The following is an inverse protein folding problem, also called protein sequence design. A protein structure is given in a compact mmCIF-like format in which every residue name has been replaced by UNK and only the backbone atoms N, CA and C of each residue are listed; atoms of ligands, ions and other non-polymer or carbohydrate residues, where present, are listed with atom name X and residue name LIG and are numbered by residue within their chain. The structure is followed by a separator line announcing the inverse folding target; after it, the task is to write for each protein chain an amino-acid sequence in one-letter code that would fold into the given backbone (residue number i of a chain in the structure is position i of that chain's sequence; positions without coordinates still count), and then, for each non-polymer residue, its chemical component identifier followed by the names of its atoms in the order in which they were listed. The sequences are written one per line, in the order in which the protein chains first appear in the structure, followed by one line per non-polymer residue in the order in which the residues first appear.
data_IF_624647568753
#
_entry.id   IF_624647568753
#
_cell.length_a   1.000
_cell.length_b   1.000
_cell.length_c   1.000
_cell.angle_alpha   90.00
_cell.angle_beta   90.00
_cell.angle_gamma   90.00
#
_symmetry.space_group_name_H-M   'P 1'
#
loop_
_entity.id
_entity.type
_entity.pdbx_description
1 polymer ?
#
# COMPACT_ATOMS: atom_id res chain seq x y z
N UNK A 1 1.32 -0.18 1.38
CA UNK A 1 0.92 -1.83 1.62
C UNK A 1 -0.08 -2.41 2.28
N UNK A 2 -0.64 -3.23 2.06
CA UNK A 2 -1.86 -3.85 2.79
C UNK A 2 -1.90 -5.12 2.76
N UNK A 3 -1.91 -5.63 4.17
CA UNK A 3 -2.26 -7.27 4.69
C UNK A 3 -1.39 -7.68 6.05
N UNK A 4 -1.82 -9.08 6.57
CA UNK A 4 -1.36 -9.39 7.68
C UNK A 4 0.36 -9.33 8.56
N UNK A 5 0.31 -9.15 9.22
CA UNK A 5 2.22 -9.55 9.73
C UNK A 5 2.35 -10.74 9.41
N UNK A 6 3.52 -10.98 9.31
CA UNK A 6 4.43 -12.26 8.52
C UNK A 6 3.62 -12.23 7.12
N UNK A 7 2.92 -11.74 6.62
CA UNK A 7 2.38 -12.09 5.25
C UNK A 7 3.55 -11.92 3.96
N UNK A 8 4.81 -11.12 4.47
CA UNK A 8 5.99 -10.72 3.66
C UNK A 8 6.08 -9.35 3.04
N UNK A 9 5.66 -8.23 3.39
CA UNK A 9 5.39 -7.23 2.92
C UNK A 9 6.44 -6.44 3.05
N UNK A 10 7.47 -6.98 3.98
CA UNK A 10 8.40 -5.96 4.05
C UNK A 10 9.92 -6.40 2.89
N UNK A 11 9.55 -7.80 2.80
CA UNK A 11 10.60 -8.45 1.84
C UNK A 11 9.93 -8.01 0.53
N UNK A 12 8.79 -7.82 -0.08
CA UNK A 12 8.34 -8.01 -0.98
C UNK A 12 8.98 -6.60 -1.52
N UNK A 13 8.86 -5.07 -0.27
CA UNK A 13 9.07 -3.91 -0.29
C UNK A 13 10.64 -3.96 -1.01
N UNK A 14 11.58 -4.24 0.02
CA UNK A 14 12.73 -4.75 -0.35
C UNK A 14 13.77 -5.30 -1.48
N UNK A 15 12.22 -6.23 -2.69
CA UNK A 15 13.43 -6.62 -3.62
C UNK A 15 12.26 -6.14 -4.33
N UNK A 16 11.24 -4.98 -4.69
CA UNK A 16 10.66 -4.69 -6.18
C UNK A 16 11.03 -2.90 -5.44
N UNK A 17 11.02 -2.53 -4.41
CA UNK A 17 10.56 -1.13 -4.36
C UNK A 17 11.91 -0.62 -3.58
N UNK A 18 13.47 -1.13 -3.14
CA UNK A 18 14.68 -0.91 -2.64
C UNK A 18 15.35 -0.08 -3.67
N UNK A 19 15.68 1.51 -3.16
CA UNK A 19 16.48 2.48 -4.07
C UNK A 19 15.36 3.39 -4.50
N UNK A 20 14.11 2.79 -5.18
CA UNK A 20 13.48 3.96 -5.74
C UNK A 20 12.18 4.70 -4.71
N UNK A 21 12.09 3.87 -3.30
CA UNK A 21 11.01 4.19 -2.71
C UNK A 21 11.85 4.56 -1.15
N UNK A 22 11.10 5.63 -0.31
CA UNK A 22 11.19 5.95 0.94
C UNK A 22 10.79 4.69 1.37
N UNK A 23 11.00 4.20 2.36
CA UNK A 23 10.28 3.11 3.35
C UNK A 23 9.95 3.80 4.36
N UNK A 24 8.82 4.40 4.66
CA UNK A 24 8.15 4.23 6.18
C UNK A 24 7.37 3.94 7.01
N UNK A 25 7.66 3.45 8.04
CA UNK A 25 7.14 2.13 8.87
C UNK A 25 6.61 3.13 10.16
N UNK A 26 5.64 2.73 10.86
CA UNK A 26 5.39 2.50 12.39
C UNK A 26 6.57 1.61 13.18
N UNK A 27 6.69 0.95 12.75
CA UNK A 27 7.63 0.18 13.22
C UNK A 27 9.55 0.80 13.66
N UNK A 28 9.76 1.69 12.97
CA UNK A 28 10.82 2.26 12.99
C UNK A 28 10.72 3.26 14.23
N UNK A 29 9.64 3.96 14.62
CA UNK A 29 9.58 4.67 16.00
C UNK A 29 8.91 3.79 17.03
N UNK A 30 9.22 2.30 17.29
CA UNK A 30 8.56 1.82 18.34
C UNK A 30 8.29 2.28 19.92
N UNK A 31 8.74 3.55 19.92
CA UNK A 31 8.68 3.84 21.39
C UNK A 31 8.07 5.61 21.71
N UNK A 32 7.44 6.05 20.08
CA UNK A 32 6.87 7.12 19.61
C UNK A 32 5.36 7.08 20.15
N UNK A 33 5.26 8.41 21.43
CA UNK A 33 3.99 8.25 20.99
C UNK A 33 3.54 9.00 19.91
N UNK A 34 2.04 8.62 19.52
CA UNK A 34 1.45 9.56 17.76
C UNK A 34 1.88 8.54 16.99
N UNK A 35 2.33 7.77 16.67
CA UNK A 35 2.88 7.45 15.39
C UNK A 35 1.95 6.97 14.41
N UNK A 36 1.00 7.32 14.52
CA UNK A 36 0.12 7.42 13.33
C UNK A 36 0.25 8.83 12.85
N UNK A 37 -0.31 9.86 13.77
CA UNK A 37 0.18 11.83 13.63
C UNK A 37 1.35 11.59 12.44
N UNK A 38 2.72 10.89 13.61
CA UNK A 38 4.10 11.39 13.12
C UNK A 38 4.33 10.32 12.00
N UNK A 39 3.77 9.33 10.92
CA UNK A 39 3.78 8.78 9.85
C UNK A 39 3.21 9.41 8.46
N UNK A 40 1.84 10.34 9.06
CA UNK A 40 1.35 11.27 8.23
C UNK A 40 2.28 12.18 7.83
N UNK A 41 3.16 13.49 9.11
CA UNK A 41 3.95 13.96 9.19
C UNK A 41 4.80 13.69 7.87
N UNK A 42 5.63 12.61 8.08
CA UNK A 42 6.92 12.49 7.24
C UNK A 42 6.53 12.07 5.97
N UNK A 43 4.96 10.97 5.32
CA UNK A 43 4.59 11.07 4.47
C UNK A 43 4.52 12.36 3.42
N UNK A 44 3.84 13.26 3.92
CA UNK A 44 3.55 15.04 3.98
C UNK A 44 4.99 15.63 2.95
N UNK A 45 5.65 15.33 4.42
CA UNK A 45 6.80 15.89 3.97
C UNK A 45 7.93 15.33 2.58
N UNK A 46 8.15 13.83 2.97
CA UNK A 46 8.69 13.12 1.85
C UNK A 46 8.14 13.88 0.17
N UNK A 47 7.00 13.77 0.38
CA UNK A 47 5.56 13.61 -1.30
C UNK A 47 6.43 15.49 -1.31
N UNK A 48 6.32 16.53 -0.45
CA UNK A 48 6.51 17.75 -0.49
C UNK A 48 7.99 17.78 -1.74
N UNK A 49 8.53 17.00 -1.01
CA UNK A 49 10.09 16.98 -1.32
C UNK A 49 9.97 16.11 -2.40
N UNK A 50 9.04 16.06 -3.69
CA UNK A 50 9.02 15.03 -4.51
C UNK A 50 9.71 13.43 -4.63
N UNK A 51 10.08 12.84 -2.99
CA UNK A 51 9.99 11.72 -3.31
C UNK A 51 9.31 10.47 -3.57
N UNK A 52 9.26 9.46 -3.79
CA UNK A 52 8.43 8.28 -3.76
C UNK A 52 8.54 7.87 -2.48
N UNK A 53 7.70 7.40 -2.40
CA UNK A 53 7.67 6.53 -0.95
C UNK A 53 6.26 5.35 -0.55
N UNK A 54 6.80 4.15 -0.09
CA UNK A 54 5.95 3.11 0.21
C UNK A 54 6.08 3.11 1.92
N UNK A 55 4.60 3.00 2.34
CA UNK A 55 3.86 2.92 3.44
C UNK A 55 3.89 1.92 3.84
N UNK A 56 5.28 0.67 4.46
CA UNK A 56 5.03 -0.50 5.15
C UNK A 56 4.66 -1.08 6.40
N UNK A 57 2.79 -0.89 6.36
CA UNK A 57 2.49 -1.32 7.51
C UNK A 57 1.41 -2.50 7.32
N UNK A 58 0.73 -2.78 8.19
CA UNK A 58 -0.46 -3.89 7.98
C UNK A 58 -1.77 -3.13 7.22
N UNK A 59 -2.15 -1.74 7.36
CA UNK A 59 -3.11 -1.02 7.10
C UNK A 59 -4.30 -1.80 6.66
N UNK A 60 -4.68 -2.68 8.06
CA UNK A 60 -5.63 -3.52 7.76
C UNK A 60 -7.53 -3.10 7.25
N UNK A 61 -7.23 -1.56 8.05
CA UNK A 61 -8.95 -1.12 7.41
C UNK A 61 -9.05 0.11 6.54
N UNK A 62 -10.07 0.52 6.25
CA UNK A 62 -10.42 1.39 5.03
C UNK A 62 -9.78 2.88 6.09
N UNK A 63 -10.24 2.86 6.98
CA UNK A 63 -9.96 3.94 8.42
C UNK A 63 -8.86 4.23 8.22
N UNK A 64 -7.93 3.38 8.35
CA UNK A 64 -6.87 3.52 8.44
C UNK A 64 -5.51 3.58 7.32
N UNK A 65 -6.23 3.56 6.13
CA UNK A 65 -5.76 3.74 4.75
C UNK A 65 -5.89 5.18 4.14
N UNK A 66 -7.04 5.80 4.92
CA UNK A 66 -8.08 6.83 4.30
C UNK A 66 -6.88 7.82 4.98
N UNK A 67 -6.57 8.05 5.50
CA UNK A 67 -5.63 9.46 5.78
C UNK A 67 -4.34 9.84 5.30
N UNK A 68 -3.43 8.23 4.62
CA UNK A 68 -2.44 7.98 3.76
C UNK A 68 -2.78 8.19 2.17
N UNK A 69 -4.30 8.51 1.66
CA UNK A 69 -4.90 8.29 0.27
C UNK A 69 -5.08 9.95 0.26
N UNK A 70 -5.31 10.20 1.89
CA UNK A 70 -6.33 12.25 1.27
C UNK A 70 -4.88 12.75 1.44
N UNK A 71 -3.61 12.44 2.01
CA UNK A 71 -2.64 13.15 1.71
C UNK A 71 -2.01 12.99 0.85
N UNK A 72 -1.65 12.37 -0.19
CA UNK A 72 -1.45 12.04 -1.25
C UNK A 72 -2.14 12.78 -2.69
N UNK A 73 -3.25 12.59 -2.81
CA UNK A 73 -4.68 13.54 -2.79
C UNK A 73 -4.41 14.42 -3.31
N UNK A 74 -3.49 15.62 -1.52
CA UNK A 74 -3.44 17.09 -0.80
C UNK A 74 -2.03 17.16 -2.17
N UNK A 75 -0.99 16.29 -2.12
CA UNK A 75 -0.06 16.46 -3.14
C UNK A 75 -0.02 16.57 -4.32
N UNK A 76 -1.28 15.94 -5.08
CA UNK A 76 -1.61 15.73 -6.57
C UNK A 76 -0.98 14.26 -7.37
N UNK A 77 -0.73 13.37 -6.29
CA UNK A 77 0.53 12.19 -6.49
C UNK A 77 0.00 10.96 -6.45
N UNK A 78 -0.44 9.88 -7.26
CA UNK A 78 -0.75 8.76 -7.28
C UNK A 78 -0.90 7.77 -6.27
N UNK A 79 -1.72 6.78 -5.84
CA UNK A 79 -1.58 6.19 -4.87
C UNK A 79 -1.97 4.33 -5.28
N UNK A 80 -0.87 3.84 -5.45
CA UNK A 80 -1.52 2.54 -5.76
C UNK A 80 -1.10 1.67 -4.03
N UNK A 81 -2.52 0.68 -4.24
CA UNK A 81 -2.29 -0.33 -3.43
C UNK A 81 -1.58 -1.62 -3.62
N UNK A 82 -0.76 -2.18 -2.59
CA UNK A 82 -0.25 -3.71 -2.62
C UNK A 82 -0.55 -4.68 -1.89
N UNK A 83 -1.42 -5.47 -1.79
CA UNK A 83 -2.17 -6.30 -1.06
C UNK A 83 -1.62 -7.61 -0.66
N UNK A 84 -0.98 -7.68 0.11
CA UNK A 84 -0.39 -9.03 0.08
C UNK A 84 -1.98 -10.34 1.16
N UNK A 85 -2.17 -10.95 0.06
CA UNK A 85 -3.58 -11.51 0.04
C UNK A 85 -2.55 -13.15 0.70
N UNK A 86 -2.73 -13.15 2.02
CA UNK A 86 -1.68 -14.85 2.44
C UNK A 86 -2.92 -15.21 3.61
N UNK A 87 -3.08 -16.12 3.84
CA UNK A 87 -4.14 -16.94 4.60
C UNK A 87 -3.27 -16.87 5.69
N UNK A 88 -4.81 -16.53 6.99
CA UNK A 88 -3.61 -16.50 8.09
C UNK A 88 -3.57 -17.66 8.75
N UNK A 89 -3.50 -18.93 8.22
CA UNK A 89 -2.68 -20.13 8.93
C UNK A 89 -1.64 -19.77 8.61
N UNK A 90 -0.86 -19.28 7.24
CA UNK A 90 0.21 -19.44 6.64
C UNK A 90 0.87 -18.03 7.46
N UNK A 91 0.07 -16.94 7.88
CA UNK A 91 0.70 -16.16 8.69
C UNK A 91 1.11 -16.17 9.91
N UNK A 92 0.15 -17.04 10.65
CA UNK A 92 0.54 -17.27 11.57
C UNK A 92 1.70 -18.63 11.81
N UNK A 93 2.00 -19.17 11.40
CA UNK A 93 3.09 -20.14 10.99
C UNK A 93 4.88 -19.46 10.60
N UNK A 94 4.33 -18.73 9.92
CA UNK A 94 5.43 -17.38 9.62
C UNK A 94 6.16 -16.66 10.68
N UNK A 95 4.51 -16.25 11.31
CA UNK A 95 4.86 -15.53 12.71
C UNK A 95 5.56 -16.48 13.88
N UNK A 96 5.21 -17.79 14.32
CA UNK A 96 5.49 -18.37 14.99
C UNK A 96 6.79 -18.99 14.85
N UNK A 97 7.77 -18.91 13.65
CA UNK A 97 8.86 -19.06 13.40
C UNK A 97 9.93 -18.09 13.36
N UNK A 98 9.00 -16.71 14.20
CA UNK A 98 10.38 -15.39 14.55
C UNK A 98 10.38 -15.60 16.22
N UNK A 99 11.27 -14.73 16.33
CA UNK A 99 12.27 -14.69 17.10
C UNK A 99 12.24 -13.42 18.02
N UNK A 100 12.03 -12.97 19.74
CA UNK A 100 12.42 -11.73 19.87
C UNK A 100 11.02 -11.05 19.73
N UNK A 101 11.65 -9.57 19.13
CA UNK A 101 10.96 -8.56 18.85
C UNK A 101 9.45 -8.61 17.68
N UNK A 102 10.16 -8.77 16.77
CA UNK A 102 9.96 -10.02 15.00
C UNK A 102 8.63 -10.46 15.45
N UNK A 103 8.57 -11.81 16.70
CA UNK A 103 7.00 -11.92 16.83
C UNK A 103 5.95 -11.44 17.36
N UNK A 104 4.74 -11.44 16.84
CA UNK A 104 3.39 -10.49 17.35
C UNK A 104 2.81 -11.29 17.91
N UNK A 105 2.21 -10.88 18.99
CA UNK A 105 1.34 -11.57 19.98
C UNK A 105 0.10 -12.07 18.89
N UNK A 106 -0.11 -13.50 19.04
CA UNK A 106 -1.12 -14.11 18.30
C UNK A 106 -2.35 -13.28 18.48
N UNK A 107 -2.77 -12.80 19.36
CA UNK A 107 -3.82 -11.77 19.46
C UNK A 107 -3.99 -10.55 18.55
N UNK A 108 -2.95 -10.01 18.44
CA UNK A 108 -2.70 -8.69 17.52
C UNK A 108 -2.66 -8.98 16.13
N UNK A 109 -2.74 -10.80 15.60
CA UNK A 109 -2.30 -11.22 14.75
C UNK A 109 -3.82 -11.55 13.91
N UNK A 110 -4.76 -12.20 14.85
CA UNK A 110 -6.31 -12.34 15.24
C UNK A 110 -6.87 -11.06 14.91
N UNK A 111 -6.68 -9.93 15.88
CA UNK A 111 -7.06 -8.62 15.64
C UNK A 111 -6.94 -7.99 14.61
N UNK A 112 -5.83 -8.18 14.16
CA UNK A 112 -5.49 -7.17 12.54
C UNK A 112 -6.79 -7.82 11.76
N UNK A 113 -6.76 -9.41 11.16
CA UNK A 113 -7.65 -10.40 10.34
C UNK A 113 -8.77 -10.04 10.63
N UNK A 114 -9.18 -10.37 11.38
CA UNK A 114 -10.94 -9.85 11.73
C UNK A 114 -11.26 -8.11 11.11
N UNK A 115 -10.04 -7.09 10.89
CA UNK A 115 -10.08 -5.94 10.54
C UNK A 115 -9.91 -5.88 9.43
N UNK A 116 -9.30 -7.02 8.64
CA UNK A 116 -8.75 -6.98 7.47
C UNK A 116 -9.51 -6.97 6.15
N UNK A 117 -9.86 -5.44 5.66
CA UNK A 117 -10.69 -5.56 4.43
C UNK A 117 -9.80 -5.29 2.76
N UNK A 118 -9.74 -6.00 1.83
CA UNK A 118 -9.59 -5.73 0.74
C UNK A 118 -9.42 -4.58 0.31
N UNK A 119 -8.19 -3.83 -0.40
CA UNK A 119 -8.26 -2.51 -0.28
C UNK A 119 -8.93 -2.38 -2.06
N UNK A 120 -9.67 -1.52 -3.05
CA UNK A 120 -10.32 -1.20 -3.52
C UNK A 120 -9.90 0.40 -4.14
N UNK A 121 -10.48 0.49 -5.58
CA UNK A 121 -9.80 1.48 -6.42
C UNK A 121 -11.10 2.95 -5.81
N UNK A 122 -12.19 2.20 -5.18
CA UNK A 122 -13.15 3.15 -4.59
C UNK A 122 -12.53 3.52 -3.19
N UNK A 123 -11.94 3.50 -2.76
CA UNK A 123 -10.98 4.27 -1.69
C UNK A 123 -9.84 5.42 -2.46
N UNK A 124 -9.64 4.96 -3.22
CA UNK A 124 -9.45 6.49 -4.06
C UNK A 124 -7.59 6.08 -4.40
N UNK A 125 -7.27 4.36 -4.43
CA UNK A 125 -6.19 4.03 -4.98
C UNK A 125 -6.56 4.08 -6.84
N UNK A 126 -4.95 4.75 -7.62
CA UNK A 126 -5.16 4.12 -9.07
C UNK A 126 -5.11 3.07 -9.21
N UNK A 127 -4.90 2.48 -8.80
CA UNK A 127 -4.17 0.66 -8.52
C UNK A 127 -3.90 0.21 -7.48
N UNK A 128 -4.87 -1.14 -7.63
CA UNK A 128 -4.43 -2.33 -6.52
C UNK A 128 -4.09 -3.44 -7.40
N UNK A 129 -2.72 -3.82 -6.69
CA UNK A 129 -1.99 -5.19 -7.25
C UNK A 129 -2.44 -6.06 -5.99
N UNK A 130 -2.73 -7.20 -5.91
CA UNK A 130 -2.86 -8.16 -5.48
C UNK A 130 -1.70 -9.15 -5.43
N UNK A 131 -1.24 -9.78 -4.62
CA UNK A 131 -0.51 -10.54 -4.63
C UNK A 131 -0.13 -11.62 -3.80
N UNK A 132 -0.52 -13.10 -4.14
CA UNK A 132 -0.81 -13.81 -3.68
C UNK A 132 0.17 -14.99 -3.39
N UNK A 133 0.39 -15.55 -2.21
CA UNK A 133 1.22 -16.58 -1.67
C UNK A 133 1.01 -18.28 -2.89
N UNK A 134 1.71 -18.31 -4.04
CA UNK A 134 1.73 -19.56 -4.56
C UNK A 134 1.92 -20.51 -3.70
N UNK A 135 1.73 -21.52 -3.53
CA UNK A 135 2.24 -22.81 -2.79
C UNK A 135 3.85 -22.70 -2.95
N UNK A 136 4.85 -22.70 -1.94
CA UNK A 136 6.35 -23.24 -1.98
C UNK A 136 6.86 -22.39 -3.48
N UNK A 137 7.90 -20.87 -2.85
CA UNK A 137 8.85 -20.63 -3.53
C UNK A 137 8.19 -19.56 -4.29
N UNK A 138 8.13 -18.25 -4.25
CA UNK A 138 7.87 -17.22 -5.58
C UNK A 138 6.59 -16.33 -5.24
N UNK A 139 6.30 -15.21 -5.20
CA UNK A 139 5.25 -14.43 -4.75
C UNK A 139 4.86 -13.70 -6.50
N UNK A 140 4.31 -14.00 -6.91
CA UNK A 140 4.11 -13.43 -8.22
C UNK A 140 2.96 -12.61 -8.64
N UNK A 141 2.95 -11.12 -9.15
CA UNK A 141 2.13 -10.24 -8.97
C UNK A 141 0.89 -10.69 -9.81
N UNK A 142 -0.13 -10.70 -9.90
CA UNK A 142 -1.54 -10.49 -10.34
C UNK A 142 -2.18 -9.03 -10.13
N UNK A 143 -2.04 -8.70 -11.60
CA UNK A 143 -3.02 -7.10 -11.39
C UNK A 143 -4.17 -7.81 -12.25
N UNK A 144 -5.48 -6.89 -10.97
CA UNK A 144 -6.72 -7.46 -10.72
C UNK A 144 -7.08 -6.53 -11.87
N UNK A 145 -7.63 -7.61 -13.03
CA UNK A 145 -8.34 -6.69 -14.46
C UNK A 145 -9.86 -7.06 -13.44
N UNK A 146 -10.54 -6.31 -13.90
CA UNK A 146 -12.22 -5.97 -14.06
C UNK A 146 -12.34 -7.07 -14.39
N UNK A 147 -13.94 -7.53 -13.35
CA UNK A 147 -14.66 -9.08 -13.65
C UNK A 147 -15.20 -8.72 -15.21
N UNK A 148 -14.68 -9.82 -16.19
CA UNK A 148 -15.20 -9.83 -17.50
C UNK A 148 -16.64 -10.40 -17.63
N UNK A 149 -17.57 -10.05 -17.41
CA UNK A 149 -19.24 -10.18 -17.79
C UNK A 149 -18.65 -10.65 -19.63
N UNK A 150 -19.28 -12.20 -20.00
CA UNK A 150 -19.08 -12.84 -20.44
C UNK A 150 -19.87 -12.69 -21.62
N UNK A 151 -19.67 -12.22 -22.65
CA UNK A 151 -20.56 -11.41 -24.09
C UNK A 151 -19.61 -11.66 -24.64
N UNK A 152 -19.57 -12.33 -26.11
CA UNK A 152 -18.82 -13.23 -27.20
C UNK A 152 -18.93 -11.60 -28.13
N UNK A 153 -17.91 -11.24 -28.85
CA UNK A 153 -17.61 -10.78 -30.25
C UNK A 153 -16.24 -9.83 -30.27
N UNK A 154 -15.15 -11.07 -30.91
CA UNK A 154 -14.51 -10.43 -32.05
C UNK A 154 -14.76 -8.62 -32.45
N UNK A 155 -13.29 -7.74 -31.85
CA UNK A 155 -12.68 -7.67 -33.21
C UNK A 155 -11.22 -6.64 -31.97
N UNK A 156 -10.16 -6.47 -33.12
CA UNK A 156 -9.28 -5.58 -32.52
C UNK A 156 -9.46 -4.06 -32.99
N UNK A 157 -8.94 -3.32 -31.93
CA UNK A 157 -9.26 -1.51 -32.29
C UNK A 157 -7.60 -1.41 -31.34
N UNK A 158 -6.87 -0.38 -31.28
CA UNK A 158 -5.68 0.23 -31.22
C UNK A 158 -5.88 0.89 -30.01
N UNK A 159 -4.86 1.09 -29.21
CA UNK A 159 -4.74 2.05 -27.94
C UNK A 159 -5.03 3.43 -28.58
N UNK A 160 -5.68 4.46 -27.56
CA UNK A 160 -5.34 6.02 -28.19
C UNK A 160 -4.53 6.62 -27.25
N UNK A 161 -3.14 7.34 -27.55
CA UNK A 161 -2.73 8.05 -26.63
C UNK A 161 -3.62 9.14 -26.31
N UNK A 162 -4.18 9.15 -24.61
CA UNK A 162 -5.22 10.07 -24.70
C UNK A 162 -4.64 11.01 -23.04
N UNK A 163 -3.67 11.70 -23.46
CA UNK A 163 -3.26 13.06 -22.22
C UNK A 163 -4.39 13.15 -21.42
N UNK A 164 -4.10 12.61 -19.84
CA UNK A 164 -5.15 13.49 -19.01
C UNK A 164 -4.12 14.60 -18.26
N UNK A 165 -3.95 15.51 -18.39
CA UNK A 165 -3.28 16.64 -17.50
C UNK A 165 -4.55 16.78 -17.34
N UNK A 166 -4.80 16.72 -15.77
CA UNK A 166 -5.72 17.32 -14.69
C UNK A 166 -5.09 18.20 -14.21
N UNK A 167 -4.92 19.60 -14.37
CA UNK A 167 -4.35 20.69 -13.96
C UNK A 167 -4.74 20.91 -11.93
N UNK A 168 -3.32 20.34 -11.59
CA UNK A 168 -3.47 20.76 -10.34
C UNK A 168 -2.82 22.23 -10.64
N UNK A 169 -3.65 22.77 -10.00
CA UNK A 169 -3.18 24.36 -10.04
C UNK A 169 -2.28 24.71 -9.00
N UNK A 170 -0.79 24.90 -8.66
CA UNK A 170 -0.08 25.11 -7.28
C UNK A 170 -0.69 26.56 -7.08
N UNK A 171 -1.06 26.29 -5.15
CA UNK A 171 -0.66 27.78 -5.18
C UNK A 171 0.23 28.64 -5.20
N UNK A 172 -0.10 29.89 -6.05
CA UNK A 172 1.21 30.47 -6.34
C UNK A 172 2.18 31.02 -5.16
N UNK A 173 3.61 31.39 -5.26
CA UNK A 173 4.18 31.73 -4.86
C UNK A 173 4.05 33.37 -5.39
N UNK A 174 3.55 33.72 -3.94
CA UNK A 174 3.46 35.51 -3.43
C UNK A 174 4.90 35.84 -3.78
N UNK A 175 5.40 36.41 -5.15
CA UNK A 175 6.47 37.55 -5.36
C UNK A 175 5.98 38.12 -3.74
N UNK A 176 7.06 38.89 -3.26
CA UNK A 176 7.21 39.75 -2.33
C UNK A 176 8.19 40.74 -3.20
N UNK A 177 7.23 42.53 -3.06
CA UNK A 177 8.60 43.41 -3.51
C UNK A 177 9.58 43.87 -2.91
#
# INVERSE_FOLDING_TARGET
MVGLQASGKSTWVAGHLAGTHVVVSKDHWPRARHREARQQRVVAELLAEGRSVVVDNTSPSVAERAPLIAIAAAACVPVRAVFLDVPLGTCRERNDARTGAARVPLVGLHAAAGRLVAPTTAEGFTEVTVVRAVGGEGVLPQAAGPEEERGRGTAAAAIPEGSIAQTCLRPGSAAQP
#
